data_IF_922418580339
#
_entry.id   IF_922418580339
#
_cell.length_a   1.000
_cell.length_b   1.000
_cell.length_c   1.000
_cell.angle_alpha   90.00
_cell.angle_beta   90.00
_cell.angle_gamma   90.00
#
_symmetry.space_group_name_H-M   'P 1'
#
loop_
_entity.id
_entity.type
_entity.pdbx_description
1 polymer ?
#
# COMPACT_ATOMS: atom_id res chain seq x y z
N UNK A 1 0.20 24.09 -7.03
CA UNK A 1 -1.27 23.79 -5.57
C UNK A 1 -0.89 22.24 -5.88
N UNK A 2 -1.83 21.39 -4.73
CA UNK A 2 -2.35 20.04 -4.61
C UNK A 2 -3.61 19.94 -4.85
N UNK A 3 -4.24 19.20 -5.79
CA UNK A 3 -6.05 19.09 -6.31
C UNK A 3 -6.71 17.49 -5.38
N UNK A 4 -7.23 17.95 -4.31
CA UNK A 4 -8.17 16.62 -4.12
C UNK A 4 -9.49 16.31 -4.79
N UNK A 5 -10.01 17.63 -5.26
CA UNK A 5 -11.36 17.72 -6.51
C UNK A 5 -11.69 19.03 -6.70
N UNK A 6 -12.31 18.87 -7.59
CA UNK A 6 -12.52 20.48 -8.86
C UNK A 6 -12.84 21.63 -7.42
N UNK A 7 -13.68 21.07 -6.32
CA UNK A 7 -13.99 22.54 -5.41
C UNK A 7 -12.94 22.22 -4.18
N UNK A 8 -11.81 21.80 -4.35
CA UNK A 8 -11.08 21.62 -3.02
C UNK A 8 -9.35 21.44 -3.64
N UNK A 9 -8.55 22.58 -3.35
CA UNK A 9 -7.12 22.14 -3.85
C UNK A 9 -6.41 22.67 -2.16
N UNK A 10 -4.97 22.70 -2.19
CA UNK A 10 -4.29 23.03 -1.39
C UNK A 10 -3.36 24.45 -2.31
N UNK A 11 -3.67 25.52 -2.05
CA UNK A 11 -2.98 26.45 -2.15
C UNK A 11 -1.26 26.43 -1.52
N UNK A 12 -0.27 27.57 -2.00
CA UNK A 12 0.72 27.76 -1.02
C UNK A 12 0.80 28.76 0.00
N UNK A 13 -0.39 29.15 -0.27
CA UNK A 13 -0.82 30.35 1.40
C UNK A 13 -1.78 29.43 2.66
N UNK A 14 -2.19 28.28 2.04
CA UNK A 14 -2.83 27.44 2.96
C UNK A 14 -1.83 26.39 3.71
N UNK A 15 -0.60 26.89 3.36
CA UNK A 15 0.73 25.57 4.07
C UNK A 15 1.17 26.48 4.56
N UNK A 16 1.51 25.84 6.38
CA UNK A 16 1.66 26.91 7.46
C UNK A 16 3.28 26.59 7.40
N UNK A 17 3.75 25.13 6.88
CA UNK A 17 5.13 24.67 7.40
C UNK A 17 5.40 23.83 5.97
N UNK A 18 6.99 24.14 5.03
CA UNK A 18 7.13 23.55 4.05
C UNK A 18 7.24 21.99 4.54
N UNK A 19 6.26 21.64 3.00
CA UNK A 19 6.51 20.00 2.92
C UNK A 19 4.99 19.31 3.65
N UNK A 20 4.51 20.35 4.44
CA UNK A 20 3.64 19.82 5.37
C UNK A 20 1.71 20.38 4.84
N UNK A 21 1.03 19.68 4.57
CA UNK A 21 -0.60 20.25 4.52
C UNK A 21 -1.36 19.05 5.40
N UNK A 22 -2.21 19.34 5.95
CA UNK A 22 -3.14 19.33 6.54
C UNK A 22 -3.98 18.85 5.55
N UNK A 23 -5.31 17.40 5.08
CA UNK A 23 -5.78 17.12 4.52
C UNK A 23 -7.22 18.09 5.55
N UNK A 24 -7.61 19.01 4.85
CA UNK A 24 -9.22 19.40 5.34
C UNK A 24 -10.05 18.41 5.01
N UNK A 25 -11.58 17.95 5.56
CA UNK A 25 -12.50 16.87 5.60
C UNK A 25 -13.15 17.32 3.91
N UNK A 26 -12.53 16.39 2.88
CA UNK A 26 -13.00 16.50 1.33
C UNK A 26 -12.36 15.10 0.83
N UNK A 27 -12.77 15.11 -0.44
CA UNK A 27 -12.92 13.69 -1.03
C UNK A 27 -11.69 13.34 -2.02
N UNK A 28 -11.32 12.24 -1.83
CA UNK A 28 -10.05 11.75 -2.64
C UNK A 28 -10.46 12.35 -4.20
N UNK A 29 -9.43 12.32 -5.05
CA UNK A 29 -9.69 12.85 -6.33
C UNK A 29 -10.42 11.85 -6.98
N UNK A 30 -9.96 10.39 -6.86
CA UNK A 30 -10.35 9.57 -7.57
C UNK A 30 -10.79 8.46 -6.64
N UNK A 31 -11.75 8.50 -5.95
CA UNK A 31 -12.09 7.24 -4.95
C UNK A 31 -11.97 6.05 -5.75
N UNK A 32 -11.39 4.84 -5.20
CA UNK A 32 -11.67 3.97 -5.68
C UNK A 32 -13.33 3.15 -5.41
N UNK A 33 -13.52 2.31 -6.29
CA UNK A 33 -14.27 1.63 -5.84
C UNK A 33 -14.30 0.48 -4.97
N UNK A 34 -15.04 0.41 -4.41
CA UNK A 34 -14.53 -0.89 -3.02
C UNK A 34 -15.19 -2.04 -3.12
N UNK A 35 -14.30 -3.44 -2.85
CA UNK A 35 -15.08 -4.77 -3.39
C UNK A 35 -16.15 -4.97 -2.60
N UNK A 36 -17.54 -5.59 -3.78
CA UNK A 36 -18.48 -6.25 -2.86
C UNK A 36 -18.04 -7.04 -1.87
N UNK A 37 -16.97 -7.86 -1.65
CA UNK A 37 -16.75 -8.90 -0.95
C UNK A 37 -15.24 -8.58 -0.76
N UNK A 38 -15.32 -8.47 0.30
CA UNK A 38 -14.10 -8.43 1.51
C UNK A 38 -13.69 -8.69 2.53
N UNK A 39 -13.01 -9.32 2.90
CA UNK A 39 -12.69 -9.97 4.70
C UNK A 39 -11.91 -9.07 5.33
N UNK A 40 -12.06 -9.53 6.67
CA UNK A 40 -11.56 -8.82 7.50
C UNK A 40 -11.08 -9.96 8.89
N UNK A 41 -9.91 -9.96 9.25
CA UNK A 41 -8.88 -10.49 9.60
C UNK A 41 -8.30 -10.55 11.20
N UNK A 42 -8.56 -11.08 12.36
CA UNK A 42 -7.89 -10.75 13.35
C UNK A 42 -7.00 -11.46 13.91
N UNK A 43 -5.72 -11.37 13.91
CA UNK A 43 -5.10 -12.25 14.53
C UNK A 43 -4.53 -11.81 15.58
N UNK A 44 -4.83 -10.54 16.56
CA UNK A 44 -4.96 -9.78 17.83
C UNK A 44 -5.95 -10.38 18.95
N UNK A 45 -5.29 -9.50 19.81
CA UNK A 45 -6.28 -9.94 21.39
C UNK A 45 -7.10 -8.97 21.23
N UNK A 46 -7.64 -8.25 20.42
CA UNK A 46 -8.90 -7.42 19.83
C UNK A 46 -10.08 -8.63 19.99
N UNK A 47 -11.20 -7.87 21.16
CA UNK A 47 -12.27 -8.31 21.41
C UNK A 47 -12.60 -8.44 19.74
N UNK A 48 -14.06 -9.05 19.48
CA UNK A 48 -14.71 -8.76 18.70
C UNK A 48 -15.59 -7.14 18.28
N UNK A 49 -15.94 -6.92 19.21
CA UNK A 49 -16.47 -5.79 19.51
C UNK A 49 -15.68 -4.45 19.05
N UNK A 50 -14.48 -4.41 19.46
CA UNK A 50 -13.57 -3.67 19.40
C UNK A 50 -13.19 -3.47 17.55
N UNK A 51 -13.13 -4.66 16.93
CA UNK A 51 -12.57 -5.03 15.51
C UNK A 51 -13.73 -4.52 14.75
N UNK A 52 -15.25 -4.85 15.20
CA UNK A 52 -16.40 -4.11 14.74
C UNK A 52 -16.24 -2.52 14.82
N UNK A 53 -16.57 -1.92 15.74
CA UNK A 53 -16.16 -0.44 16.13
C UNK A 53 -15.01 0.05 14.82
N UNK A 54 -13.91 -0.46 15.03
CA UNK A 54 -12.72 -0.04 14.23
C UNK A 54 -13.48 -0.34 12.77
N UNK A 55 -14.15 -1.13 12.01
CA UNK A 55 -14.53 -0.88 10.89
C UNK A 55 -15.55 0.16 10.50
N UNK A 56 -16.54 0.09 11.54
CA UNK A 56 -17.68 0.79 11.61
C UNK A 56 -17.45 2.05 10.88
N UNK A 57 -16.25 2.74 12.04
CA UNK A 57 -15.61 4.11 11.87
C UNK A 57 -14.77 4.41 10.85
N UNK A 58 -14.04 3.18 10.60
CA UNK A 58 -13.26 3.38 8.99
C UNK A 58 -14.38 3.48 8.06
N UNK A 59 -15.21 2.91 8.23
CA UNK A 59 -16.48 3.47 6.90
C UNK A 59 -16.78 4.45 6.99
N UNK A 60 -17.32 5.32 8.19
CA UNK A 60 -17.95 6.78 8.15
C UNK A 60 -16.78 7.63 7.74
N UNK A 61 -15.45 7.51 7.79
CA UNK A 61 -14.33 8.26 7.07
C UNK A 61 -14.26 7.98 6.08
N UNK A 62 -14.45 6.31 5.66
CA UNK A 62 -14.33 6.58 4.10
C UNK A 62 -15.45 7.01 3.33
N UNK A 63 -16.50 7.04 3.55
CA UNK A 63 -17.95 7.51 3.32
C UNK A 63 -17.82 9.12 3.09
N UNK A 64 -16.89 9.69 3.86
CA UNK A 64 -16.50 11.21 3.92
C UNK A 64 -15.38 11.45 2.98
N UNK A 65 -14.49 10.53 2.52
CA UNK A 65 -13.24 10.44 1.55
C UNK A 65 -13.96 10.16 0.07
N UNK A 66 -15.83 9.76 -0.04
CA UNK A 66 -16.11 9.59 -1.23
C UNK A 66 -15.78 7.83 -1.56
N UNK A 67 -15.42 7.32 -0.84
CA UNK A 67 -15.47 5.57 -0.96
C UNK A 67 -16.71 5.20 -0.35
N UNK A 68 -17.62 4.53 -0.79
CA UNK A 68 -18.46 3.41 -0.54
C UNK A 68 -17.90 2.19 -0.09
N UNK A 69 -17.86 2.21 1.37
CA UNK A 69 -17.30 0.76 2.45
C UNK A 69 -18.61 0.30 3.05
N UNK A 70 -19.32 -0.67 2.76
CA UNK A 70 -20.24 -1.91 3.33
C UNK A 70 -19.09 -2.91 4.33
N UNK A 71 -19.81 -3.09 5.39
CA UNK A 71 -19.54 -4.26 6.41
C UNK A 71 -18.72 -5.12 5.52
N UNK A 72 -17.30 -5.78 6.68
CA UNK A 72 -17.18 -6.94 5.75
C UNK A 72 -17.79 -8.65 5.66
N UNK A 73 -18.18 -9.03 4.75
CA UNK A 73 -18.44 -10.26 4.20
C UNK A 73 -17.68 -11.44 4.92
N UNK A 74 -16.53 -11.54 5.27
CA UNK A 74 -15.96 -12.29 5.62
C UNK A 74 -15.10 -12.54 7.15
N UNK A 75 -15.34 -12.76 8.49
CA UNK A 75 -14.60 -12.60 9.42
C UNK A 75 -13.99 -13.69 10.04
N UNK A 76 -12.93 -14.00 10.17
CA UNK A 76 -12.18 -14.57 10.35
C UNK A 76 -11.38 -13.98 11.89
N UNK A 77 -11.35 -15.06 13.10
CA UNK A 77 -10.23 -14.97 14.22
C UNK A 77 -9.28 -15.93 14.02
N UNK A 78 -8.27 -15.51 14.84
CA UNK A 78 -7.04 -16.93 15.03
C UNK A 78 -7.11 -16.89 16.35
N UNK A 79 -7.22 -18.03 17.22
CA UNK A 79 -7.26 -18.25 18.72
C UNK A 79 -5.63 -17.78 19.18
N UNK A 80 -5.87 -16.56 19.90
CA UNK A 80 -4.40 -15.86 20.77
C UNK A 80 -4.04 -17.02 21.46
N UNK A 81 -4.26 -18.00 21.93
CA UNK A 81 -3.57 -19.14 22.72
C UNK A 81 -2.70 -19.86 21.70
N UNK A 82 -2.82 -19.80 20.71
CA UNK A 82 -2.59 -21.10 20.37
C UNK A 82 -1.41 -20.82 18.46
N UNK A 83 -1.26 -19.79 18.74
CA UNK A 83 -0.51 -18.96 18.07
C UNK A 83 0.90 -19.36 17.62
N UNK A 84 0.46 -20.36 15.96
CA UNK A 84 2.05 -20.26 15.09
C UNK A 84 2.21 -19.96 14.05
N UNK A 85 3.03 -19.36 13.39
CA UNK A 85 3.53 -18.82 12.27
C UNK A 85 2.93 -19.43 11.20
N UNK A 86 2.53 -20.84 10.93
CA UNK A 86 2.07 -21.96 10.18
C UNK A 86 0.58 -22.10 10.27
N UNK A 87 0.56 -22.28 11.54
CA UNK A 87 -1.45 -21.94 11.33
C UNK A 87 -2.30 -20.75 11.17
N UNK A 88 -1.00 -19.40 11.22
CA UNK A 88 -2.00 -18.27 11.08
C UNK A 88 -1.87 -18.17 9.05
N UNK A 89 -0.91 -19.08 8.43
CA UNK A 89 -0.67 -18.98 7.08
C UNK A 89 -1.34 -19.86 6.56
N UNK A 90 -1.80 -21.14 7.28
CA UNK A 90 -2.69 -22.14 7.16
C UNK A 90 -4.65 -21.19 7.39
N UNK A 91 -5.04 -20.51 8.46
CA UNK A 91 -5.89 -19.90 8.25
C UNK A 91 -6.20 -19.09 6.84
N UNK A 92 -5.26 -18.57 6.57
CA UNK A 92 -5.07 -17.15 5.45
C UNK A 92 -5.33 -18.12 4.07
N UNK A 93 -4.74 -19.50 4.06
CA UNK A 93 -4.84 -20.12 2.76
C UNK A 93 -6.51 -20.58 2.82
N UNK A 94 -7.05 -21.16 3.89
CA UNK A 94 -7.97 -21.66 3.66
C UNK A 94 -8.86 -20.86 3.39
N UNK A 95 -8.88 -19.42 4.25
CA UNK A 95 -9.83 -18.25 3.97
C UNK A 95 -9.86 -18.10 2.62
N UNK A 96 -8.25 -17.97 2.06
CA UNK A 96 -8.50 -17.39 0.35
C UNK A 96 -8.67 -18.75 -0.34
N UNK A 97 -8.91 -19.77 -0.30
CA UNK A 97 -9.37 -20.53 -1.19
C UNK A 97 -10.66 -20.78 -1.02
N UNK A 98 -11.48 -20.79 0.31
CA UNK A 98 -12.66 -20.35 0.41
C UNK A 98 -13.96 -19.38 -0.08
N UNK A 99 -13.15 -18.40 -0.40
CA UNK A 99 -13.66 -17.27 -1.08
C UNK A 99 -12.69 -16.65 -2.38
N UNK A 100 -12.80 -17.16 -3.25
CA UNK A 100 -12.08 -17.01 -4.70
C UNK A 100 -12.24 -15.84 -4.82
N UNK A 101 -13.13 -15.11 -4.76
CA UNK A 101 -13.93 -13.87 -5.36
C UNK A 101 -13.76 -12.90 -4.28
N UNK A 102 -13.03 -13.40 -3.75
CA UNK A 102 -12.83 -11.87 -2.33
C UNK A 102 -11.44 -11.98 -3.03
N UNK A 103 -10.98 -10.43 -3.29
CA UNK A 103 -9.53 -9.73 -3.45
C UNK A 103 -9.00 -8.65 -2.75
N UNK A 104 -9.94 -8.36 -1.45
CA UNK A 104 -9.36 -7.33 -0.82
C UNK A 104 -9.35 -7.71 0.48
N UNK A 105 -8.63 -7.81 1.53
CA UNK A 105 -8.79 -8.25 2.55
C UNK A 105 -7.90 -7.32 3.91
N UNK A 106 -8.59 -6.86 4.96
CA UNK A 106 -7.93 -6.14 6.01
C UNK A 106 -7.49 -7.18 7.35
N UNK A 107 -6.53 -6.86 7.85
CA UNK A 107 -5.92 -8.00 8.42
C UNK A 107 -5.38 -7.20 10.00
N UNK A 108 -5.71 -7.15 10.95
CA UNK A 108 -4.99 -6.64 12.27
C UNK A 108 -4.12 -7.71 12.89
N UNK A 109 -3.20 -6.94 13.21
CA UNK A 109 -2.15 -8.20 13.51
C UNK A 109 -1.20 -8.01 14.93
N UNK A 110 -1.25 -8.58 15.77
CA UNK A 110 -0.87 -8.18 17.57
C UNK A 110 0.33 -7.49 17.47
N UNK A 111 0.54 -6.39 18.60
CA UNK A 111 1.98 -5.99 18.47
C UNK A 111 2.76 -6.61 19.69
N UNK A 112 2.33 -7.27 20.19
CA UNK A 112 3.08 -8.55 21.26
C UNK A 112 3.81 -9.61 20.38
N UNK A 113 4.79 -10.02 20.98
CA UNK A 113 5.53 -11.02 19.91
C UNK A 113 6.11 -10.47 18.76
N UNK A 114 6.99 -9.28 18.65
CA UNK A 114 7.28 -8.42 16.93
C UNK A 114 8.14 -9.51 16.21
N UNK A 115 9.15 -10.69 17.00
CA UNK A 115 10.23 -11.52 16.23
C UNK A 115 8.68 -12.12 15.20
N UNK A 116 8.13 -13.15 15.72
CA UNK A 116 7.13 -14.11 15.00
C UNK A 116 6.18 -13.18 14.14
N UNK A 117 5.63 -11.67 14.74
CA UNK A 117 4.66 -11.06 13.93
C UNK A 117 5.30 -10.40 12.99
N UNK A 118 6.95 -10.25 12.96
CA UNK A 118 7.89 -9.86 11.69
C UNK A 118 7.87 -10.82 10.58
N UNK A 119 8.25 -12.26 11.24
CA UNK A 119 7.79 -13.55 10.11
C UNK A 119 6.85 -13.57 9.71
N UNK A 120 5.52 -13.75 10.90
CA UNK A 120 4.24 -13.71 10.15
C UNK A 120 3.58 -12.91 9.12
N UNK A 121 4.19 -11.63 9.12
CA UNK A 121 3.79 -10.29 8.38
C UNK A 121 4.95 -10.93 6.78
N UNK A 122 5.77 -10.75 7.17
CA UNK A 122 6.75 -11.28 5.56
C UNK A 122 6.27 -12.54 5.04
N UNK A 123 5.81 -13.81 5.85
CA UNK A 123 5.17 -15.11 4.81
C UNK A 123 4.07 -14.89 4.31
N UNK A 124 2.69 -14.02 5.16
CA UNK A 124 1.49 -13.75 4.57
C UNK A 124 1.68 -12.47 3.55
N UNK A 125 2.72 -11.60 3.48
CA UNK A 125 2.54 -10.66 2.45
C UNK A 125 3.21 -11.83 1.00
N UNK A 126 4.30 -12.56 1.18
CA UNK A 126 4.31 -13.87 0.37
C UNK A 126 3.60 -14.23 0.24
N UNK A 127 2.60 -14.65 0.75
CA UNK A 127 1.60 -15.91 0.15
C UNK A 127 0.30 -15.06 -0.59
N UNK A 128 0.15 -13.91 -0.29
CA UNK A 128 -0.93 -12.74 -1.03
C UNK A 128 -0.32 -12.22 -1.95
N UNK A 129 0.76 -11.89 -2.05
CA UNK A 129 1.65 -11.32 -3.36
C UNK A 129 2.32 -11.88 -3.97
N UNK A 130 2.71 -13.06 -3.88
CA UNK A 130 3.85 -14.17 -4.96
C UNK A 130 3.28 -15.35 -4.58
N UNK A 131 2.66 -16.15 -3.56
CA UNK A 131 2.99 -17.38 -3.86
C UNK A 131 1.53 -17.58 -4.89
N UNK A 132 0.14 -17.54 -3.96
CA UNK A 132 -1.10 -18.08 -4.50
C UNK A 132 -1.22 -17.00 -5.48
N UNK A 133 -2.05 -17.81 -7.15
CA UNK A 133 -2.57 -17.25 -7.73
C UNK A 133 -3.53 -15.74 -8.09
N UNK A 134 -3.73 -15.54 -6.65
CA UNK A 134 -4.70 -14.43 -6.12
C UNK A 134 -3.80 -12.86 -6.26
N UNK A 135 -4.18 -12.17 -7.17
CA UNK A 135 -4.26 -11.01 -6.79
C UNK A 135 -4.62 -10.29 -5.94
N UNK A 136 -4.48 -11.00 -4.77
CA UNK A 136 -5.43 -10.30 -3.35
C UNK A 136 -4.85 -8.96 -2.58
N UNK A 137 -5.20 -7.90 -2.72
CA UNK A 137 -4.78 -6.92 -1.95
C UNK A 137 -4.78 -7.26 -0.45
N UNK A 138 -3.92 -6.74 0.18
CA UNK A 138 -3.97 -6.94 1.88
C UNK A 138 -3.68 -5.37 2.29
N UNK A 139 -4.84 -5.01 3.48
CA UNK A 139 -4.25 -3.90 4.56
C UNK A 139 -3.70 -4.47 5.58
N UNK A 140 -2.83 -4.90 5.71
CA UNK A 140 -2.15 -5.37 7.27
C UNK A 140 -2.40 -4.26 8.59
N UNK A 141 -3.16 -3.75 9.65
CA UNK A 141 -3.13 -2.96 10.26
C UNK A 141 -2.51 -3.29 12.05
N UNK A 142 -1.77 -2.72 12.86
CA UNK A 142 -1.38 -3.22 13.97
C UNK A 142 -2.37 -3.29 15.15
N UNK A 143 -2.70 -3.94 15.84
CA UNK A 143 -4.09 -3.80 16.89
C UNK A 143 -4.06 -2.38 17.50
N UNK A 144 -3.13 -1.84 17.91
CA UNK A 144 -2.58 -0.64 18.91
C UNK A 144 -3.33 0.88 17.69
N UNK A 145 -3.49 0.39 16.72
CA UNK A 145 -4.15 1.39 15.13
C UNK A 145 -5.16 1.05 15.34
N UNK A 146 -5.72 -0.07 15.57
CA UNK A 146 -7.57 -0.59 15.52
C UNK A 146 -8.47 -0.02 16.49
N UNK A 147 -7.59 0.12 17.59
CA UNK A 147 -8.12 0.78 19.20
C UNK A 147 -9.10 2.31 18.54
N UNK A 148 -10.27 1.81 18.72
CA UNK A 148 -11.02 3.39 18.65
C UNK A 148 -11.84 3.99 19.65
N UNK A 149 -11.90 5.41 20.06
CA UNK A 149 -12.99 5.91 21.04
C UNK A 149 -12.31 5.72 22.92
N UNK A 150 -11.32 5.33 22.89
CA UNK A 150 -10.71 5.29 23.99
C UNK A 150 -10.10 6.51 25.41
N UNK A 151 -9.85 7.52 24.50
CA UNK A 151 -9.65 9.18 25.45
C UNK A 151 -9.99 10.43 25.15
N UNK A 152 -9.71 11.22 25.78
CA UNK A 152 -10.93 12.32 25.40
C UNK A 152 -10.76 13.18 24.27
N UNK A 153 -9.18 13.26 23.78
CA UNK A 153 -8.79 13.84 22.62
C UNK A 153 -8.83 13.32 20.95
N UNK A 154 -9.16 11.37 21.27
CA UNK A 154 -9.09 10.55 20.71
C UNK A 154 -9.29 10.47 19.16
N UNK A 155 -10.60 11.15 19.70
CA UNK A 155 -11.41 11.02 18.21
C UNK A 155 -10.83 11.98 16.85
N UNK A 156 -10.06 12.83 17.43
CA UNK A 156 -9.29 13.71 16.13
C UNK A 156 -8.04 12.69 15.51
N UNK A 157 -7.46 12.17 16.74
CA UNK A 157 -6.37 10.76 16.35
C UNK A 157 -6.68 9.64 15.70
N UNK A 158 -7.99 9.28 16.20
CA UNK A 158 -8.49 8.36 15.41
C UNK A 158 -9.09 8.47 14.21
N UNK A 159 -9.70 9.97 13.63
CA UNK A 159 -9.91 10.14 12.56
C UNK A 159 -8.54 10.21 11.51
N UNK A 160 -7.43 11.25 11.93
CA UNK A 160 -5.95 11.13 10.96
C UNK A 160 -5.94 9.41 10.96
N UNK A 161 -5.68 9.16 11.79
CA UNK A 161 -5.36 7.07 11.60
C UNK A 161 -5.81 6.69 10.81
N UNK A 162 -7.21 6.75 10.74
CA UNK A 162 -8.31 5.78 9.75
C UNK A 162 -8.27 6.87 8.55
N UNK A 163 -7.84 8.27 8.07
CA UNK A 163 -7.62 8.93 7.00
C UNK A 163 -6.70 8.34 6.60
N UNK A 164 -5.44 8.18 7.20
CA UNK A 164 -3.68 7.43 6.89
C UNK A 164 -4.13 6.25 6.27
N UNK A 165 -5.02 5.19 7.16
CA UNK A 165 -5.39 4.03 6.45
C UNK A 165 -6.01 4.03 4.82
N UNK A 166 -6.78 4.82 5.17
CA UNK A 166 -7.56 5.26 4.03
C UNK A 166 -6.72 5.90 2.64
N UNK A 167 -5.65 6.27 2.90
CA UNK A 167 -5.10 6.97 1.63
C UNK A 167 -4.37 5.71 1.25
N UNK A 168 -3.96 4.74 1.85
CA UNK A 168 -3.24 3.49 1.59
C UNK A 168 -3.91 2.65 0.96
N UNK A 169 -5.39 2.40 1.46
CA UNK A 169 -6.38 2.00 0.29
C UNK A 169 -6.83 1.81 -0.57
N UNK A 170 -7.11 3.33 -0.49
CA UNK A 170 -7.40 3.87 -1.78
C UNK A 170 -6.91 3.66 -3.02
N UNK A 171 -4.82 4.11 -2.55
CA UNK A 171 -4.04 3.52 -3.78
C UNK A 171 -4.27 2.06 -4.33
N UNK A 172 -4.27 1.27 -3.06
CA UNK A 172 -4.27 -0.13 -3.63
C UNK A 172 -5.91 -1.15 -4.18
N UNK A 173 -6.48 0.12 -4.50
CA UNK A 173 -7.62 -0.52 -4.90
C UNK A 173 -7.78 0.43 -6.48
N UNK A 174 -6.82 0.93 -6.72
CA UNK A 174 -6.52 1.61 -8.28
C UNK A 174 -7.27 3.15 -8.14
N UNK A 175 -7.70 3.90 -6.56
CA UNK A 175 -8.19 5.39 -6.67
C UNK A 175 -6.81 5.99 -6.40
N UNK A 176 -6.94 7.50 -6.60
CA UNK A 176 -5.90 8.32 -6.80
C UNK A 176 -6.33 9.43 -5.54
N UNK A 177 -5.89 9.52 -4.89
CA UNK A 177 -5.49 10.33 -3.56
C UNK A 177 -5.85 12.08 -3.98
N UNK A 178 -5.00 12.61 -4.65
CA UNK A 178 -4.51 14.22 -4.80
C UNK A 178 -3.72 13.88 -6.44
N UNK A 179 -3.98 15.28 -7.22
CA UNK A 179 -3.13 15.32 -8.32
C UNK A 179 -2.17 16.89 -8.37
N UNK A 180 -1.29 16.99 -9.03
CA UNK A 180 -0.72 18.12 -9.12
C UNK A 180 -1.29 19.26 -10.24
N UNK A 181 -1.29 19.81 -9.63
CA UNK A 181 -1.94 21.54 -10.23
C UNK A 181 -1.03 21.50 -11.59
N UNK A 182 -0.91 21.16 -12.82
CA UNK A 182 0.47 21.35 -13.52
C UNK A 182 0.16 23.08 -14.09
N UNK A 183 1.08 23.64 -13.56
CA UNK A 183 1.29 25.44 -14.39
C UNK A 183 2.37 25.36 -14.56
N UNK A 184 2.23 26.67 -15.85
CA UNK A 184 2.98 27.10 -17.07
C UNK A 184 4.40 26.31 -16.73
N UNK A 185 5.06 26.74 -15.40
CA UNK A 185 6.46 26.68 -15.05
C UNK A 185 6.84 25.73 -15.16
N UNK A 186 5.71 24.27 -15.24
CA UNK A 186 6.50 22.71 -14.70
C UNK A 186 5.85 22.34 -15.74
N UNK A 187 5.02 22.82 -16.86
CA UNK A 187 4.19 22.14 -17.70
C UNK A 187 4.83 21.20 -18.57
N UNK A 188 6.11 22.09 -18.90
CA UNK A 188 7.66 21.00 -19.73
C UNK A 188 7.73 19.88 -19.20
N UNK A 189 7.34 19.67 -17.92
CA UNK A 189 7.39 18.41 -17.44
C UNK A 189 6.25 17.42 -17.57
N UNK A 190 4.98 18.16 -17.02
CA UNK A 190 3.90 17.79 -16.81
C UNK A 190 2.73 17.48 -17.67
N UNK A 191 3.19 17.90 -19.00
CA UNK A 191 1.87 17.73 -20.26
C UNK A 191 1.50 16.76 -20.78
N UNK A 192 0.49 16.56 -21.04
CA UNK A 192 -0.29 15.18 -22.02
C UNK A 192 0.53 15.35 -23.21
N UNK A 193 1.00 15.38 -24.14
CA UNK A 193 2.14 14.82 -24.79
C UNK A 193 3.37 15.12 -24.94
N UNK A 194 4.55 15.27 -24.03
CA UNK A 194 5.62 15.28 -24.19
C UNK A 194 6.10 13.72 -23.95
N UNK A 195 4.29 12.67 -23.66
CA UNK A 195 5.23 11.39 -23.27
C UNK A 195 6.43 11.42 -22.52
N UNK A 196 6.44 12.01 -21.11
CA UNK A 196 7.80 11.36 -20.51
C UNK A 196 6.92 10.63 -19.45
N UNK A 197 8.10 9.50 -19.12
CA UNK A 197 8.35 8.46 -18.00
C UNK A 197 9.04 8.76 -17.08
N UNK A 198 8.67 9.06 -15.93
CA UNK A 198 9.21 8.91 -14.31
C UNK A 198 9.80 7.81 -13.86
N UNK A 199 11.11 7.62 -13.85
CA UNK A 199 11.64 6.49 -13.50
C UNK A 199 12.47 6.31 -11.94
N UNK A 200 12.01 5.81 -10.50
CA UNK A 200 12.83 5.87 -9.79
C UNK A 200 13.46 4.36 -9.53
N UNK A 201 14.79 4.26 -8.80
CA UNK A 201 15.48 2.72 -9.16
C UNK A 201 16.10 2.92 -7.63
N UNK A 202 16.10 1.63 -6.93
CA UNK A 202 16.70 1.93 -5.74
C UNK A 202 17.17 0.08 -5.50
N UNK A 203 18.07 -0.08 -4.59
CA UNK A 203 19.20 -1.12 -4.91
C UNK A 203 19.01 -1.43 -3.58
N UNK A 204 18.68 -2.36 -2.75
CA UNK A 204 18.49 -2.84 -1.13
C UNK A 204 19.58 -3.86 -1.33
N UNK A 205 20.45 -3.70 -0.23
CA UNK A 205 20.98 -4.82 0.39
C UNK A 205 20.85 -5.09 1.68
N UNK A 206 21.08 -6.71 1.80
CA UNK A 206 20.78 -7.26 3.05
C UNK A 206 21.98 -7.23 4.35
N UNK A 207 21.36 -7.31 5.01
CA UNK A 207 22.31 -6.60 6.17
C UNK A 207 23.37 -7.33 6.26
N UNK A 208 24.85 -6.47 6.84
CA UNK A 208 26.26 -7.64 6.47
C UNK A 208 26.28 -8.72 7.12
N UNK A 209 25.48 -9.30 7.59
CA UNK A 209 25.31 -10.93 8.76
C UNK A 209 24.62 -11.99 8.09
N UNK A 210 24.06 -11.78 6.93
CA UNK A 210 23.12 -12.33 5.74
C UNK A 210 23.50 -13.52 5.04
N UNK A 211 24.95 -13.75 4.75
CA UNK A 211 25.57 -14.80 4.81
C UNK A 211 24.92 -15.09 2.98
N UNK A 212 25.81 -14.09 1.99
CA UNK A 212 25.67 -13.89 1.13
C UNK A 212 24.45 -13.66 0.43
N UNK A 213 23.02 -13.41 0.80
CA UNK A 213 21.98 -12.79 0.28
C UNK A 213 22.30 -12.16 -0.85
N UNK A 214 21.40 -12.48 -1.86
CA UNK A 214 21.38 -11.48 -3.32
C UNK A 214 20.51 -10.21 -2.39
N UNK A 215 20.91 -8.89 -3.57
CA UNK A 215 20.52 -7.50 -3.24
C UNK A 215 19.18 -7.74 -4.07
N UNK A 216 17.93 -7.15 -3.75
CA UNK A 216 17.13 -6.80 -4.49
C UNK A 216 16.70 -5.08 -5.08
N UNK A 217 16.93 -5.36 -6.19
CA UNK A 217 16.51 -4.31 -7.21
C UNK A 217 15.42 -3.86 -7.24
N UNK A 218 14.72 -2.30 -7.01
CA UNK A 218 13.18 -2.35 -7.27
C UNK A 218 12.94 -0.73 -8.12
N UNK A 219 12.72 -0.83 -9.55
CA UNK A 219 12.69 -0.08 -10.15
C UNK A 219 10.86 0.26 -10.53
N UNK A 220 10.62 2.01 -10.60
CA UNK A 220 8.97 2.18 -10.73
C UNK A 220 9.00 3.13 -11.93
N UNK A 221 7.77 2.87 -12.64
CA UNK A 221 7.38 3.86 -13.95
C UNK A 221 6.66 4.60 -13.73
N UNK A 222 6.52 6.05 -14.26
CA UNK A 222 5.10 6.27 -14.03
C UNK A 222 4.20 5.96 -15.24
N UNK A 223 2.73 5.22 -14.83
CA UNK A 223 1.58 5.19 -15.89
C UNK A 223 1.19 6.43 -16.32
N UNK A 224 1.13 7.32 -15.72
CA UNK A 224 0.20 8.95 -16.29
C UNK A 224 1.10 9.87 -16.82
N UNK A 225 0.53 10.93 -17.15
CA UNK A 225 1.23 12.11 -17.25
C UNK A 225 1.37 12.94 -15.94
N UNK A 226 0.77 13.13 -15.31
CA UNK A 226 0.73 13.79 -14.20
C UNK A 226 0.95 12.63 -13.05
N UNK A 227 2.09 11.97 -12.44
CA UNK A 227 2.27 10.58 -12.34
C UNK A 227 1.68 10.57 -10.49
N UNK A 228 1.09 9.41 -10.89
CA UNK A 228 0.14 8.91 -10.07
C UNK A 228 0.21 7.77 -9.41
N UNK A 229 -0.11 7.08 -10.60
CA UNK A 229 -0.19 5.42 -10.57
C UNK A 229 1.38 4.96 -11.52
N UNK A 230 2.00 3.81 -11.14
CA UNK A 230 3.83 3.41 -11.11
C UNK A 230 3.42 1.95 -11.82
N UNK A 231 4.05 1.53 -12.40
CA UNK A 231 4.43 -0.01 -12.86
C UNK A 231 5.65 -0.17 -12.18
N UNK A 232 6.19 -1.30 -11.95
CA UNK A 232 6.93 -1.59 -10.73
C UNK A 232 7.66 -3.43 -11.23
N UNK A 233 9.29 -3.52 -11.23
CA UNK A 233 9.73 -3.84 -11.85
C UNK A 233 10.74 -4.84 -11.12
N UNK A 234 10.60 -5.92 -10.28
CA UNK A 234 11.69 -6.26 -9.37
C UNK A 234 12.48 -7.59 -9.58
N UNK A 235 14.16 -7.33 -8.96
CA UNK A 235 14.75 -8.30 -9.67
C UNK A 235 15.92 -8.36 -8.44
N UNK A 236 16.50 -9.78 -8.06
CA UNK A 236 17.15 -10.09 -7.29
C UNK A 236 18.60 -9.65 -8.44
N UNK A 237 19.70 -9.62 -7.66
CA UNK A 237 21.39 -9.14 -8.02
C UNK A 237 22.29 -9.49 -7.15
N UNK A 238 22.60 -10.94 -7.98
CA UNK A 238 23.66 -11.79 -7.14
C UNK A 238 25.14 -10.60 -6.75
N UNK A 239 25.55 -10.97 -5.60
CA UNK A 239 26.71 -9.93 -5.03
C UNK A 239 28.13 -10.78 -5.26
N UNK A 240 29.35 -10.32 -5.38
CA UNK A 240 30.15 -10.91 -5.99
C UNK A 240 30.88 -11.67 -4.99
N UNK A 241 31.38 -13.31 -4.70
CA UNK A 241 31.56 -14.00 -4.38
C UNK A 241 32.83 -13.99 -3.45
N UNK A 242 33.80 -12.60 -4.22
CA UNK A 242 35.57 -12.86 -4.10
C UNK A 242 35.57 -11.62 -2.94
N UNK A 243 34.83 -10.87 -2.27
CA UNK A 243 34.98 -10.28 -0.77
C UNK A 243 33.98 -10.56 -0.01
N UNK A 244 33.36 -10.56 1.29
CA UNK A 244 32.75 -10.29 2.16
C UNK A 244 32.80 -9.14 2.61
N UNK A 245 32.02 -8.39 1.72
CA UNK A 245 31.51 -6.34 2.05
C UNK A 245 31.67 -5.88 0.69
N UNK A 246 31.68 -6.81 -0.49
CA UNK A 246 31.53 -5.68 -1.71
C UNK A 246 30.17 -6.20 -2.22
N UNK A 247 29.24 -4.81 -2.09
CA UNK A 247 28.19 -4.42 -2.27
C UNK A 247 28.05 -3.95 -3.74
N UNK A 248 27.73 -4.27 -4.87
CA UNK A 248 27.67 -4.16 -6.02
C UNK A 248 26.47 -3.17 -5.83
N UNK A 249 26.49 -1.53 -6.24
CA UNK A 249 25.76 -0.83 -6.29
C UNK A 249 24.79 -0.42 -7.67
N UNK A 250 25.98 -0.57 -8.68
CA UNK A 250 25.36 -1.11 -9.95
C UNK A 250 24.36 -1.66 -10.54
N UNK A 251 22.96 -1.59 -10.75
CA UNK A 251 22.02 -2.27 -11.67
C UNK A 251 22.57 -2.65 -12.50
N UNK A 252 22.84 -3.97 -12.66
CA UNK A 252 23.48 -5.00 -13.76
C UNK A 252 22.02 -5.24 -15.15
N UNK A 253 20.78 -5.41 -14.31
CA UNK A 253 19.47 -6.19 -15.46
C UNK A 253 18.54 -4.37 -15.62
N UNK A 254 19.49 -3.55 -15.52
CA UNK A 254 18.61 -2.07 -15.71
C UNK A 254 18.26 -2.05 -17.07
N UNK A 255 19.10 -2.77 -18.17
CA UNK A 255 18.53 -2.41 -19.56
C UNK A 255 17.01 -3.52 -20.20
N UNK A 256 17.16 -4.37 -18.95
CA UNK A 256 16.13 -5.46 -19.55
C UNK A 256 14.28 -5.07 -18.53
N UNK A 257 15.22 -4.10 -17.57
CA UNK A 257 13.75 -3.83 -16.93
C UNK A 257 13.49 -2.54 -17.20
N UNK A 258 14.27 -1.50 -17.92
CA UNK A 258 13.52 -0.35 -18.85
C UNK A 258 12.74 -0.86 -20.35
N UNK A 259 13.02 -2.11 -20.30
CA UNK A 259 12.70 -2.27 -22.00
C UNK A 259 11.23 -2.92 -20.81
N UNK A 260 11.15 -3.49 -20.24
CA UNK A 260 9.83 -4.30 -19.77
C UNK A 260 9.07 -2.83 -19.40
N UNK A 261 9.08 -1.81 -18.73
CA UNK A 261 8.61 -0.79 -17.96
C UNK A 261 8.19 0.31 -19.40
N UNK A 262 8.73 -0.21 -20.28
CA UNK A 262 8.73 0.77 -21.25
C UNK A 262 7.63 0.08 -22.63
N UNK A 263 7.48 -1.11 -22.53
CA UNK A 263 6.58 -2.07 -22.70
C UNK A 263 5.31 -1.84 -22.23
N UNK A 264 5.48 -1.66 -21.17
CA UNK A 264 3.79 -2.06 -20.41
C UNK A 264 3.99 -0.28 -20.24
N UNK A 265 4.60 1.02 -20.13
CA UNK A 265 3.72 2.31 -20.98
C UNK A 265 3.28 2.40 -21.98
N UNK A 266 3.64 1.60 -23.30
CA UNK A 266 3.05 1.25 -24.85
C UNK A 266 1.93 0.89 -24.57
N UNK A 267 1.88 -0.16 -24.07
CA UNK A 267 0.44 -0.82 -24.23
C UNK A 267 -0.01 -0.45 -23.26
N UNK A 268 -0.23 0.53 -22.06
CA UNK A 268 -1.18 1.29 -21.01
C UNK A 268 -1.38 2.39 -21.66
N UNK A 269 -0.78 3.06 -22.87
CA UNK A 269 -1.25 4.40 -23.66
C UNK A 269 -0.82 4.54 -24.94
N UNK A 270 -0.68 3.25 -25.19
CA UNK A 270 -1.03 2.72 -27.10
C UNK A 270 0.32 3.46 -27.64
N UNK A 271 1.60 4.56 -27.03
CA UNK A 271 2.59 4.69 -27.82
C UNK A 271 3.54 4.27 -26.47
N UNK A 272 5.36 4.80 -26.82
CA UNK A 272 6.34 4.63 -25.73
C UNK A 272 6.34 6.15 -25.13
N UNK A 273 6.68 6.02 -23.93
CA UNK A 273 7.53 7.61 -23.46
C UNK A 273 8.18 8.25 -24.94
#
# INVERSE_FOLDING_TARGET
>A
EIVYTDRYQVTSEAVRDLGIWEMKPTQFHKPATFPAVWGFINLSLLDRQMCEDFYNELRIVAQRRGIDCHPPQIYKEYDSQRRTTDGIIALLKDTMNQNGDCKFFIVILPVKNLRENKEAYRNLKKLCELEVGFGVVTQMIRDTNAIIGTRKDQTKWDYAKLNNILLKINTKLNGTNSILKVHDIINRFFSHGHRIMYVGADLSHPAPSSGGQPSVVAVVASADDVPNRYFKEVYQQQRPASAAGESREYIVSMKEIMKSLIQQYAQHRGYPP
#
